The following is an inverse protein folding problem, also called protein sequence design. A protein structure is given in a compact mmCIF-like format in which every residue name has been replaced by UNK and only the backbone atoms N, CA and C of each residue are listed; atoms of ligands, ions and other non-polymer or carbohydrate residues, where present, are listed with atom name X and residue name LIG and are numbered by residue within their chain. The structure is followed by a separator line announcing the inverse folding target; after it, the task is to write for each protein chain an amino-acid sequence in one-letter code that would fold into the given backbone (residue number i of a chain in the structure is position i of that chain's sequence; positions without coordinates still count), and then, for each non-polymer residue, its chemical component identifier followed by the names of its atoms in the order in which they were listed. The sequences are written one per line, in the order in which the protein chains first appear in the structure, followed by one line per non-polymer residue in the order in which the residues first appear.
data_IF_724449974205
#
_entry.id   IF_724449974205
#
_cell.length_a   1.000
_cell.length_b   1.000
_cell.length_c   1.000
_cell.angle_alpha   90.00
_cell.angle_beta   90.00
_cell.angle_gamma   90.00
#
_symmetry.space_group_name_H-M   'P 1'
#
loop_
_entity.id
_entity.type
_entity.pdbx_description
1 polymer ?
#
# COMPACT_ATOMS: atom_id res chain seq x y z
N UNK A 1 13.75 -7.14 -56.74
CA UNK A 1 12.36 -6.93 -56.67
C UNK A 1 11.93 -7.60 -55.08
N UNK A 2 12.81 -8.98 -54.64
CA UNK A 2 12.33 -9.49 -53.75
C UNK A 2 12.61 -8.54 -52.39
N UNK A 3 13.54 -8.04 -52.21
CA UNK A 3 13.63 -7.09 -50.75
C UNK A 3 12.98 -6.62 -50.01
N UNK A 4 11.90 -5.50 -50.90
CA UNK A 4 11.04 -4.72 -50.51
C UNK A 4 9.69 -5.32 -49.71
N UNK A 5 9.39 -6.57 -50.41
CA UNK A 5 8.88 -7.54 -49.74
C UNK A 5 9.12 -8.29 -48.46
N UNK A 6 10.17 -8.51 -47.73
CA UNK A 6 11.08 -8.97 -46.72
C UNK A 6 10.42 -7.91 -45.68
N UNK A 7 11.02 -6.77 -45.93
CA UNK A 7 11.38 -5.39 -45.03
C UNK A 7 9.46 -5.18 -44.55
N UNK A 8 8.69 -5.15 -45.52
CA UNK A 8 7.24 -4.41 -45.26
C UNK A 8 6.44 -6.43 -43.87
N UNK A 9 6.98 -7.40 -44.36
CA UNK A 9 6.43 -8.32 -43.69
C UNK A 9 7.31 -8.28 -42.19
N UNK A 10 8.27 -8.12 -41.79
CA UNK A 10 9.03 -7.86 -40.67
C UNK A 10 8.68 -6.70 -40.20
N UNK A 11 8.41 -5.56 -40.87
CA UNK A 11 7.73 -4.30 -40.28
C UNK A 11 6.43 -4.06 -39.72
N UNK A 12 5.30 -5.26 -40.23
CA UNK A 12 4.19 -5.64 -40.03
C UNK A 12 4.31 -6.11 -38.64
N UNK A 13 5.12 -7.01 -38.55
CA UNK A 13 5.07 -8.58 -37.16
C UNK A 13 5.50 -7.70 -36.17
N UNK A 14 6.52 -6.60 -36.74
CA UNK A 14 6.92 -5.81 -35.53
C UNK A 14 5.58 -4.72 -34.83
N UNK A 15 5.05 -4.78 -35.31
CA UNK A 15 3.83 -3.56 -35.51
C UNK A 15 2.77 -4.61 -34.83
N UNK A 16 2.24 -6.05 -34.75
CA UNK A 16 1.36 -6.64 -34.54
C UNK A 16 1.86 -6.97 -32.95
N UNK A 17 2.94 -7.46 -33.37
CA UNK A 17 3.76 -7.37 -31.38
C UNK A 17 3.90 -6.33 -30.28
N UNK A 18 4.06 -5.45 -30.90
CA UNK A 18 4.22 -4.18 -30.34
C UNK A 18 2.55 -3.56 -29.48
N UNK A 19 1.78 -3.55 -30.43
CA UNK A 19 0.11 -3.70 -30.38
C UNK A 19 -0.54 -4.65 -29.58
N UNK A 20 0.03 -6.08 -29.44
CA UNK A 20 -0.10 -6.84 -28.29
C UNK A 20 0.47 -6.91 -27.45
N UNK A 21 1.75 -6.33 -27.27
CA UNK A 21 2.02 -5.92 -26.07
C UNK A 21 1.83 -4.58 -25.19
N UNK A 22 0.94 -3.71 -25.53
CA UNK A 22 0.31 -2.51 -25.51
C UNK A 22 -0.82 -2.74 -25.43
N UNK A 23 -1.96 -3.61 -25.36
CA UNK A 23 -3.08 -4.38 -24.95
C UNK A 23 -2.88 -5.45 -24.27
N UNK A 24 -1.77 -6.28 -23.71
CA UNK A 24 -2.02 -7.16 -22.76
C UNK A 24 -1.29 -6.15 -21.54
N UNK A 25 -0.09 -5.30 -21.40
CA UNK A 25 0.12 -4.77 -20.66
C UNK A 25 -1.14 -3.60 -19.99
N UNK A 26 -1.60 -2.86 -21.05
CA UNK A 26 -3.01 -1.79 -20.69
C UNK A 26 -4.24 -2.60 -19.68
N UNK A 27 -4.69 -4.14 -20.24
CA UNK A 27 -5.29 -5.05 -19.90
C UNK A 27 -5.23 -5.36 -18.36
N UNK A 28 -3.81 -6.41 -18.38
CA UNK A 28 -3.19 -6.51 -17.33
C UNK A 28 -3.07 -5.77 -16.14
N UNK A 29 -2.30 -4.75 -16.12
CA UNK A 29 -1.99 -3.56 -15.72
C UNK A 29 -3.76 -2.96 -14.88
N UNK A 30 -4.50 -2.62 -15.44
CA UNK A 30 -6.16 -2.22 -14.99
C UNK A 30 -6.52 -3.31 -14.09
N UNK A 31 -6.81 -4.53 -14.62
CA UNK A 31 -7.28 -5.65 -14.06
C UNK A 31 -6.39 -5.90 -12.60
N UNK A 32 -4.77 -5.81 -12.55
CA UNK A 32 -4.03 -5.92 -11.78
C UNK A 32 -4.58 -4.97 -10.56
N UNK A 33 -4.22 -3.41 -10.68
CA UNK A 33 -4.53 -2.23 -10.20
C UNK A 33 -6.41 -2.33 -9.41
N UNK A 34 -7.12 -2.98 -10.10
CA UNK A 34 -8.55 -3.19 -9.75
C UNK A 34 -8.62 -4.27 -8.47
N UNK A 35 -7.78 -5.40 -8.89
CA UNK A 35 -8.22 -6.07 -7.89
C UNK A 35 -6.54 -5.76 -6.59
N UNK A 36 -6.03 -4.99 -6.88
CA UNK A 36 -5.07 -4.74 -6.03
C UNK A 36 -5.77 -3.48 -4.82
N UNK A 37 -6.81 -3.10 -5.53
CA UNK A 37 -7.25 -1.68 -4.57
C UNK A 37 -9.06 -2.66 -3.90
N UNK A 38 -9.31 -3.17 -4.74
CA UNK A 38 -10.25 -4.11 -4.04
C UNK A 38 -9.50 -5.01 -2.20
N UNK A 39 -8.71 -5.69 -3.05
CA UNK A 39 -7.76 -6.40 -1.58
C UNK A 39 -7.75 -5.56 -0.73
N UNK A 40 -7.20 -4.46 -0.92
CA UNK A 40 -6.74 -3.28 0.54
C UNK A 40 -8.02 -2.92 1.20
N UNK A 41 -9.31 -2.43 0.31
CA UNK A 41 -10.59 -2.02 0.79
C UNK A 41 -11.35 -3.46 1.85
N UNK A 42 -10.77 -4.63 0.87
CA UNK A 42 -11.11 -5.66 2.08
C UNK A 42 -10.50 -5.96 2.97
N UNK A 43 -9.39 -5.81 3.56
CA UNK A 43 -8.25 -5.98 4.46
C UNK A 43 -8.85 -4.99 5.47
N UNK A 44 -8.69 -3.62 4.91
CA UNK A 44 -9.00 -2.92 5.96
C UNK A 44 -10.23 -2.81 6.82
N UNK A 45 -11.35 -3.64 5.96
CA UNK A 45 -12.81 -3.62 6.17
C UNK A 45 -12.72 -5.19 7.32
N UNK A 46 -11.96 -5.91 7.13
CA UNK A 46 -11.55 -6.89 8.08
C UNK A 46 -11.01 -6.47 9.35
N UNK A 47 -10.00 -5.57 8.96
CA UNK A 47 -8.94 -5.03 10.30
C UNK A 47 -9.67 -3.93 11.58
N UNK A 48 -10.42 -3.46 10.20
CA UNK A 48 -11.74 -2.75 11.24
C UNK A 48 -12.70 -3.84 12.39
N UNK A 49 -13.57 -4.51 11.72
CA UNK A 49 -14.49 -5.57 12.29
C UNK A 49 -13.38 -6.02 13.02
N UNK A 50 -12.31 -6.68 13.23
CA UNK A 50 -11.25 -7.17 14.14
C UNK A 50 -10.74 -6.49 15.15
N UNK A 51 -10.68 -4.77 15.06
CA UNK A 51 -10.59 -4.38 16.04
C UNK A 51 -11.78 -4.03 16.86
N UNK A 52 -12.80 -3.71 16.17
CA UNK A 52 -14.28 -3.51 16.97
C UNK A 52 -14.17 -5.01 17.92
N UNK A 53 -14.39 -5.94 17.21
CA UNK A 53 -14.78 -7.24 18.39
C UNK A 53 -13.52 -7.59 19.67
N UNK A 54 -12.48 -7.29 19.17
CA UNK A 54 -11.07 -8.07 19.80
C UNK A 54 -10.01 -7.07 19.84
N UNK A 55 -10.16 -5.96 20.64
CA UNK A 55 -9.39 -5.39 20.40
C UNK A 55 -7.67 -5.44 20.94
N UNK A 56 -7.74 -6.08 21.84
CA UNK A 56 -6.58 -6.87 22.60
C UNK A 56 -6.10 -7.74 21.21
N UNK A 57 -6.11 -8.29 20.74
CA UNK A 57 -5.73 -8.99 19.30
C UNK A 57 -5.42 -8.29 18.40
N UNK A 58 -6.01 -7.22 18.09
CA UNK A 58 -5.96 -6.07 17.21
C UNK A 58 -4.83 -5.31 17.87
N UNK A 59 -4.46 -4.82 18.87
CA UNK A 59 -3.13 -4.19 19.51
C UNK A 59 -2.47 -4.91 19.23
N UNK A 60 -2.19 -6.49 19.64
CA UNK A 60 -1.15 -7.43 19.87
C UNK A 60 -0.63 -7.35 18.13
N UNK A 61 -1.68 -7.23 17.30
CA UNK A 61 -1.29 -7.73 15.87
C UNK A 61 -0.78 -6.05 15.37
N UNK A 62 -1.00 -4.97 15.68
CA UNK A 62 -0.15 -3.78 14.82
C UNK A 62 1.44 -3.91 15.40
N UNK A 63 1.24 -4.46 17.01
CA UNK A 63 2.53 -4.43 17.43
C UNK A 63 3.88 -5.47 16.93
N UNK A 64 3.08 -6.75 16.65
CA UNK A 64 3.46 -7.78 15.36
C UNK A 64 4.42 -7.17 14.10
N UNK A 65 3.54 -6.11 13.84
CA UNK A 65 3.70 -5.28 12.28
C UNK A 65 4.70 -4.51 12.75
N UNK A 66 4.79 -3.40 13.78
CA UNK A 66 5.77 -2.83 14.13
C UNK A 66 7.09 -3.73 14.03
N UNK A 67 7.10 -4.71 15.06
CA UNK A 67 7.95 -5.79 14.87
C UNK A 67 8.68 -6.02 13.80
N UNK A 68 7.86 -6.60 12.58
CA UNK A 68 8.30 -7.46 11.68
C UNK A 68 9.25 -5.85 10.78
N UNK A 69 8.02 -4.79 10.75
CA UNK A 69 8.59 -3.21 9.85
C UNK A 69 9.71 -3.05 10.56
N UNK A 70 10.28 -3.11 11.82
CA UNK A 70 11.47 -2.54 12.37
C UNK A 70 12.50 -3.29 12.04
N UNK A 71 12.23 -4.90 12.22
CA UNK A 71 13.36 -5.74 11.76
C UNK A 71 13.76 -5.67 10.61
N UNK A 72 13.16 -5.46 9.41
CA UNK A 72 13.44 -5.37 8.07
C UNK A 72 14.20 -4.09 7.52
N UNK A 73 13.39 -3.12 8.62
CA UNK A 73 13.76 -1.94 8.62
C UNK A 73 15.21 -1.76 8.74
N UNK A 74 15.59 -2.04 9.92
CA UNK A 74 17.01 -2.35 10.38
C UNK A 74 17.97 -2.93 9.36
N UNK A 75 17.79 -4.03 8.44
CA UNK A 75 18.12 -4.64 8.11
C UNK A 75 18.34 -3.74 6.37
N UNK A 76 17.51 -2.99 6.03
CA UNK A 76 18.12 -2.10 4.75
C UNK A 76 19.96 -1.56 4.58
N UNK A 77 20.02 -0.98 5.34
CA UNK A 77 21.54 -0.42 5.51
C UNK A 77 22.35 -1.96 4.61
N UNK A 78 21.78 -2.77 5.26
CA UNK A 78 23.08 -4.03 5.14
C UNK A 78 22.68 -4.12 3.52
N UNK A 79 21.87 -4.06 3.02
CA UNK A 79 21.44 -3.99 1.50
C UNK A 79 21.62 -3.35 0.54
N UNK A 80 22.50 -1.74 1.28
CA UNK A 80 23.07 -0.61 0.36
C UNK A 80 21.89 0.33 0.40
N UNK A 81 20.93 0.06 0.94
CA UNK A 81 19.64 0.90 1.22
C UNK A 81 19.87 2.64 1.85
N UNK A 82 19.79 3.27 0.95
CA UNK A 82 19.77 4.72 1.90
C UNK A 82 18.94 4.26 3.10
N UNK A 83 19.58 5.05 4.44
CA UNK A 83 19.17 4.86 5.68
C UNK A 83 17.56 5.60 5.87
N UNK A 84 17.85 6.66 5.36
CA UNK A 84 15.82 7.36 5.31
C UNK A 84 14.91 6.14 5.32
N UNK A 85 14.54 5.27 4.71
CA UNK A 85 13.51 4.52 5.28
C UNK A 85 13.79 3.61 6.49
N UNK A 86 14.87 3.11 6.96
CA UNK A 86 14.44 2.57 8.26
C UNK A 86 14.69 4.10 9.50
N UNK A 87 15.07 4.69 9.17
CA UNK A 87 13.99 5.97 10.11
C UNK A 87 12.60 5.69 10.46
N UNK A 88 11.99 5.69 8.68
CA UNK A 88 10.55 5.58 8.35
C UNK A 88 9.95 4.55 9.51
N UNK A 89 10.65 3.54 9.22
CA UNK A 89 10.35 1.82 9.37
C UNK A 89 10.12 2.04 11.27
N UNK A 90 11.24 2.97 11.50
CA UNK A 90 11.56 2.88 13.37
C UNK A 90 10.14 4.05 13.74
N UNK A 91 9.83 5.10 12.72
CA UNK A 91 8.76 5.86 13.43
C UNK A 91 7.43 5.44 13.12
N UNK A 92 7.37 4.27 11.71
CA UNK A 92 5.89 3.45 11.95
C UNK A 92 6.02 2.42 13.21
N UNK A 93 6.54 1.96 13.65
CA UNK A 93 7.03 1.18 14.98
C UNK A 93 6.81 1.67 16.38
N UNK A 94 7.71 2.91 16.29
CA UNK A 94 7.48 4.02 17.30
C UNK A 94 5.67 4.37 17.59
N UNK A 95 5.47 5.06 17.01
CA UNK A 95 3.88 4.61 16.01
C UNK A 95 3.00 3.86 16.66
N UNK A 96 2.87 2.63 16.23
CA UNK A 96 2.58 1.28 16.68
C UNK A 96 2.25 1.17 18.23
N UNK A 97 3.43 1.01 18.69
CA UNK A 97 3.55 1.22 20.07
C UNK A 97 2.80 2.29 20.99
N UNK A 98 2.40 3.01 20.25
CA UNK A 98 1.85 4.33 21.19
C UNK A 98 2.65 5.07 22.00
N UNK A 99 3.86 5.53 21.51
CA UNK A 99 4.97 6.17 22.47
C UNK A 99 4.45 7.80 22.36
N UNK A 100 4.69 8.32 23.97
CA UNK A 100 4.10 9.21 24.08
C UNK A 100 3.72 10.47 23.28
N UNK A 101 5.09 10.93 22.66
CA UNK A 101 5.53 11.85 21.61
C UNK A 101 4.32 11.76 20.26
N UNK A 102 4.00 10.35 20.06
CA UNK A 102 3.43 10.38 18.58
C UNK A 102 2.04 9.83 18.70
N UNK A 103 1.11 10.12 19.94
CA UNK A 103 -0.29 10.37 20.44
C UNK A 103 -1.31 12.21 20.52
N UNK A 104 0.10 12.72 20.31
CA UNK A 104 -0.90 14.31 19.82
C UNK A 104 -1.39 14.86 19.21
N UNK A 105 -0.90 14.24 17.58
CA UNK A 105 -1.21 14.17 16.58
C UNK A 105 -1.22 13.04 15.00
N UNK A 106 -1.86 11.82 15.52
CA UNK A 106 -1.56 10.53 15.10
C UNK A 106 -1.99 10.79 13.52
N UNK A 107 -3.19 11.75 13.24
CA UNK A 107 -3.41 11.84 11.77
C UNK A 107 -2.32 12.29 10.80
N UNK A 108 -1.89 13.26 11.16
CA UNK A 108 -0.74 14.28 10.80
C UNK A 108 0.87 13.05 10.28
N UNK A 109 0.80 12.31 11.41
CA UNK A 109 1.56 11.27 11.57
C UNK A 109 1.69 10.35 10.43
N UNK A 110 0.36 9.76 10.64
CA UNK A 110 0.24 8.57 9.67
C UNK A 110 0.25 8.94 8.13
N UNK A 111 -0.86 10.19 7.84
CA UNK A 111 -0.45 11.17 6.76
C UNK A 111 0.50 11.55 6.10
N UNK A 112 1.83 12.15 7.19
CA UNK A 112 3.15 12.36 6.68
C UNK A 112 4.13 11.13 6.40
N UNK A 113 4.07 10.29 7.40
CA UNK A 113 4.59 8.88 7.06
C UNK A 113 3.86 8.14 6.18
N UNK A 114 3.17 7.97 5.44
CA UNK A 114 2.32 7.34 4.07
C UNK A 114 3.08 8.16 3.04
N UNK A 115 2.85 9.31 3.05
CA UNK A 115 3.44 10.35 2.01
C UNK A 115 5.02 9.92 2.03
N UNK A 116 5.78 10.02 3.16
CA UNK A 116 7.34 9.30 2.74
C UNK A 116 7.42 8.52 2.32
N UNK A 117 6.55 7.33 2.76
CA UNK A 117 6.80 5.89 2.35
C UNK A 117 6.99 5.68 1.21
N UNK A 118 5.44 6.04 0.94
CA UNK A 118 4.93 6.03 -1.09
C UNK A 118 6.17 6.56 -1.87
N UNK A 119 6.60 8.01 -1.22
CA UNK A 119 7.31 8.63 -2.52
C UNK A 119 8.65 8.52 -2.27
N UNK A 120 9.32 7.36 -1.10
CA UNK A 120 10.43 6.93 -1.23
C UNK A 120 10.77 5.58 -1.83
N UNK A 121 9.95 4.76 -1.56
CA UNK A 121 9.59 3.38 -2.48
C UNK A 121 9.61 3.37 -3.70
N UNK A 122 8.72 4.39 -4.50
CA UNK A 122 7.87 4.79 -5.56
C UNK A 122 9.48 5.30 -6.19
N UNK A 123 9.99 6.39 -6.01
CA UNK A 123 11.27 6.72 -5.85
C UNK A 123 12.69 5.53 -6.62
N UNK A 124 12.67 4.65 -5.38
CA UNK A 124 13.52 3.71 -5.32
C UNK A 124 13.18 2.13 -6.27
N UNK A 125 11.99 2.38 -6.91
CA UNK A 125 11.38 1.00 -7.76
C UNK A 125 11.77 1.85 -9.30
N UNK A 126 11.98 2.72 -9.44
CA UNK A 126 11.97 3.12 -10.87
C UNK A 126 13.57 3.50 -10.98
N UNK A 127 14.89 3.47 -10.19
CA UNK A 127 16.02 3.47 -10.32
C UNK A 127 17.32 2.58 -10.15
N UNK A 128 17.22 1.34 -10.00
CA UNK A 128 17.32 0.29 -10.20
C UNK A 128 16.59 -1.03 -11.28
N UNK A 129 17.23 -0.98 -12.07
CA UNK A 129 16.88 -1.97 -13.42
C UNK A 129 17.49 -3.46 -12.92
N UNK A 130 16.72 -4.51 -12.19
CA UNK A 130 16.73 -6.23 -13.00
C UNK A 130 15.44 -6.50 -12.27
N UNK A 131 15.02 -7.59 -13.10
CA UNK A 131 13.61 -8.38 -13.14
C UNK A 131 13.56 -9.05 -11.75
N UNK A 132 14.66 -9.94 -11.04
CA UNK A 132 15.22 -10.27 -9.86
C UNK A 132 14.74 -9.46 -8.32
N UNK A 133 15.34 -8.35 -8.93
CA UNK A 133 15.26 -7.12 -7.84
C UNK A 133 13.57 -6.81 -7.57
N UNK A 134 12.90 -7.20 -8.59
CA UNK A 134 10.80 -6.90 -9.00
C UNK A 134 10.47 -7.34 -7.86
N UNK A 135 10.69 -8.69 -7.47
CA UNK A 135 10.12 -9.00 -6.36
C UNK A 135 10.00 -8.92 -4.82
N UNK A 136 12.03 -8.66 -5.07
CA UNK A 136 12.13 -7.89 -3.24
C UNK A 136 11.71 -6.60 -3.63
N UNK A 137 11.45 -5.61 -4.42
CA UNK A 137 11.53 -4.27 -4.48
C UNK A 137 9.10 -4.65 -3.76
N UNK A 138 8.67 -5.46 -4.85
CA UNK A 138 7.33 -5.52 -4.27
C UNK A 138 7.32 -5.96 -2.56
N UNK A 139 7.69 -6.72 -2.38
CA UNK A 139 7.65 -7.52 -1.30
C UNK A 139 8.29 -6.35 0.19
N UNK A 140 8.82 -5.34 -0.41
CA UNK A 140 9.55 -4.30 0.87
C UNK A 140 8.82 -3.11 0.33
N UNK A 141 7.44 -3.05 -0.71
CA UNK A 141 6.89 -2.03 -1.16
C UNK A 141 5.40 -2.79 0.08
N UNK A 142 5.16 -4.06 0.34
CA UNK A 142 4.13 -4.67 1.27
C UNK A 142 4.56 -4.51 2.49
N UNK A 143 5.44 -4.38 2.74
CA UNK A 143 6.07 -4.63 4.18
C UNK A 143 6.39 -2.91 4.88
N UNK A 144 7.07 -2.51 3.80
CA UNK A 144 6.93 -0.67 4.39
C UNK A 144 6.09 0.26 4.26
N UNK A 145 5.43 -0.01 3.23
CA UNK A 145 4.38 1.01 2.42
C UNK A 145 2.90 0.57 2.77
N UNK A 146 2.48 -0.97 2.40
CA UNK A 146 1.30 -1.11 2.56
C UNK A 146 0.51 -1.51 3.44
N UNK A 147 1.21 -2.79 4.32
CA UNK A 147 1.32 -3.16 5.61
C UNK A 147 0.79 -2.14 6.77
N UNK A 148 2.42 -1.34 6.89
CA UNK A 148 1.84 0.21 8.08
C UNK A 148 0.92 0.86 8.05
N UNK A 149 0.31 1.78 6.43
CA UNK A 149 -0.50 2.45 6.51
C UNK A 149 -2.23 1.79 6.26
N UNK A 150 -2.14 0.50 5.71
CA UNK A 150 -3.69 -0.03 6.32
C UNK A 150 -3.63 -0.33 7.42
N UNK A 151 -2.90 -0.88 8.74
CA UNK A 151 -3.00 -0.89 9.97
C UNK A 151 -3.18 0.55 10.57
N UNK A 152 -2.01 1.61 10.66
CA UNK A 152 -2.22 3.14 10.83
C UNK A 152 -3.58 3.68 10.48
N UNK A 153 -4.01 3.21 9.66
CA UNK A 153 -5.37 4.02 8.95
C UNK A 153 -6.67 3.15 9.69
N UNK A 154 -6.67 2.02 10.15
CA UNK A 154 -7.43 1.26 11.12
C UNK A 154 -7.22 1.90 12.60
N UNK A 155 -5.92 2.01 13.33
CA UNK A 155 -5.74 2.58 14.49
C UNK A 155 -6.08 4.13 14.43
N UNK A 156 -6.10 4.92 13.42
CA UNK A 156 -6.64 6.46 13.07
C UNK A 156 -8.20 6.67 13.37
N UNK A 157 -9.04 5.28 12.73
CA UNK A 157 -10.13 5.35 12.59
C UNK A 157 -11.08 4.95 13.25
N UNK A 158 -10.03 4.30 14.71
CA UNK A 158 -10.71 3.88 16.00
C UNK A 158 -10.43 4.97 17.22
N UNK A 159 -9.51 5.90 17.13
CA UNK A 159 -9.57 6.97 17.71
C UNK A 159 -10.95 7.46 18.41
N UNK A 160 -11.55 7.51 16.58
CA UNK A 160 -12.82 8.46 16.78
C UNK A 160 -14.30 7.75 17.30
N UNK A 161 -13.93 6.64 17.77
CA UNK A 161 -14.96 5.66 18.69
C UNK A 161 -14.93 5.95 20.30
N UNK A 162 -13.61 6.03 21.37
CA UNK A 162 -13.39 6.67 22.47
C UNK A 162 -14.32 7.74 22.44
N UNK A 163 -15.78 7.60 23.62
CA UNK A 163 -16.68 8.96 24.01
C UNK A 163 -15.39 9.61 24.77
N UNK A 164 -14.49 9.21 25.09
CA UNK A 164 -13.52 10.44 26.28
C UNK A 164 -12.89 11.74 25.19
N UNK A 165 -12.24 11.63 24.05
CA UNK A 165 -11.59 12.64 23.36
C UNK A 165 -12.82 12.96 22.29
N UNK A 166 -13.15 13.94 22.12
CA UNK A 166 -13.95 15.00 21.02
C UNK A 166 -13.39 16.07 20.51
N UNK A 167 -12.09 16.28 21.39
CA UNK A 167 -11.33 17.65 20.83
C UNK A 167 -10.31 17.10 19.90
N UNK A 168 -10.33 15.66 19.63
CA UNK A 168 -9.19 15.49 18.11
C UNK A 168 -10.18 14.95 17.11
N UNK A 169 -9.57 15.62 15.62
CA UNK A 169 -10.74 15.47 14.12
C UNK A 169 -10.90 14.37 14.15
N UNK A 170 -12.09 13.95 13.39
CA UNK A 170 -12.64 12.54 12.70
C UNK A 170 -12.18 12.09 11.70
N UNK A 171 -11.60 11.05 11.82
CA UNK A 171 -11.01 10.42 10.09
C UNK A 171 -12.44 9.31 10.03
N UNK A 172 -13.11 9.34 8.94
CA UNK A 172 -14.43 9.22 8.86
C UNK A 172 -14.09 7.73 7.82
N UNK A 173 -13.45 6.77 8.06
CA UNK A 173 -12.65 5.39 6.88
C UNK A 173 -13.92 4.64 7.37
N UNK A 174 -14.70 4.35 8.06
CA UNK A 174 -16.38 3.58 7.73
C UNK A 174 -17.08 4.27 6.65
N UNK A 175 -17.07 5.63 6.98
CA UNK A 175 -18.15 6.02 5.97
C UNK A 175 -17.63 5.92 4.71
N UNK A 176 -16.38 6.25 3.87
CA UNK A 176 -15.61 6.26 3.11
C UNK A 176 -15.64 4.92 2.45
N UNK A 177 -15.45 3.93 3.58
CA UNK A 177 -15.85 2.78 3.24
C UNK A 177 -17.05 1.82 2.66
N UNK A 178 -18.24 2.46 3.26
CA UNK A 178 -19.60 2.09 3.28
C UNK A 178 -20.03 3.10 1.53
N UNK A 179 -19.46 4.35 1.75
CA UNK A 179 -19.87 5.17 -0.01
C UNK A 179 -18.67 4.08 -0.88
N UNK A 180 -17.59 4.08 -1.00
CA UNK A 180 -17.01 2.71 -1.82
C UNK A 180 -17.86 1.08 -2.12
N UNK A 181 -18.24 0.65 -1.06
CA UNK A 181 -19.59 -0.35 -1.23
C UNK A 181 -20.54 -0.24 -2.02
N UNK A 182 -21.12 1.37 -1.61
CA UNK A 182 -22.56 1.15 -2.43
C UNK A 182 -22.14 1.84 -3.88
N UNK A 183 -21.09 2.70 -4.17
CA UNK A 183 -20.39 2.44 -5.36
C UNK A 183 -20.35 1.47 -6.44
N UNK A 184 -19.85 1.01 -5.90
CA UNK A 184 -19.37 -0.33 -6.38
C UNK A 184 -20.73 -1.59 -6.39
N UNK A 185 -21.78 -1.90 -5.34
CA UNK A 185 -22.83 -2.21 -5.62
C UNK A 185 -23.50 -1.57 -6.97
N UNK A 186 -23.72 -0.31 -7.01
CA UNK A 186 -24.25 0.36 -7.86
C UNK A 186 -23.99 -0.04 -9.51
N UNK A 187 -22.47 -0.08 -9.51
CA UNK A 187 -21.87 -0.69 -10.37
C UNK A 187 -21.73 -1.96 -11.19
N UNK A 188 -21.90 -2.70 -10.14
CA UNK A 188 -22.19 -4.08 -10.68
C UNK A 188 -22.92 -4.88 -9.56
N UNK A 189 -24.88 -4.51 -9.91
CA UNK A 189 -25.56 -4.89 -9.53
C UNK A 189 -25.62 -6.93 -9.52
N UNK A 190 -25.78 -7.60 -7.98
CA UNK A 190 -25.63 -8.89 -7.89
C UNK A 190 -27.09 -9.49 -8.71
N UNK A 191 -27.12 -9.93 -9.46
CA UNK A 191 -28.39 -10.59 -10.05
C UNK A 191 -28.99 -11.64 -8.94
#
# INVERSE_FOLDING_TARGET
MKNKNVNHSIMKENLAFMIIKFITSLIGGVFFTFISIISVLCTLNALLSLSDENRIVFKRFAHAIGIIVALFGILLPFRGINPVPTLLSLWWTAFFFEYYFFTKFPQIQVFLLSVLSISFWVYYMNTEGVELFFMLKIGDFMIFVIAPIVVGLVMIARGSNNLIDQTQPKFPLRAFLAKMAILFKSAFPAK
#
